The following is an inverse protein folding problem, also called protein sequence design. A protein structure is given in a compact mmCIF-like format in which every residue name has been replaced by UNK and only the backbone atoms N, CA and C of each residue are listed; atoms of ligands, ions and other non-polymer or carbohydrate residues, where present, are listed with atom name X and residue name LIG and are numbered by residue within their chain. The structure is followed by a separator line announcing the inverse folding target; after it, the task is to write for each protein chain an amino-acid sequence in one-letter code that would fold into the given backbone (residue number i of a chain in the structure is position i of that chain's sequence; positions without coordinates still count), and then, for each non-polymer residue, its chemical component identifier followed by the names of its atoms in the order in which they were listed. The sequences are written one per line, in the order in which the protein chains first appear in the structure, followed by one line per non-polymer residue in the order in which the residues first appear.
data_IF_667046576509
#
_entry.id   IF_667046576509
#
_cell.length_a   1.000
_cell.length_b   1.000
_cell.length_c   1.000
_cell.angle_alpha   90.00
_cell.angle_beta   90.00
_cell.angle_gamma   90.00
#
_symmetry.space_group_name_H-M   'P 1'
#
loop_
_entity.id
_entity.type
_entity.pdbx_description
1 polymer ?
#
# COMPACT_ATOMS: atom_id res chain seq x y z
N UNK A 1 -18.01 3.12 31.46
CA UNK A 1 -18.12 2.64 30.26
C UNK A 1 -16.90 2.12 29.79
N UNK A 2 -16.56 0.89 30.01
CA UNK A 2 -15.44 0.73 29.42
C UNK A 2 -15.49 0.38 28.22
N UNK A 3 -14.39 1.06 27.40
CA UNK A 3 -14.47 0.77 25.73
C UNK A 3 -14.06 -0.59 25.53
N UNK A 4 -15.36 -1.51 25.35
CA UNK A 4 -14.62 -3.09 24.59
C UNK A 4 -12.86 -2.26 23.84
N UNK A 5 -12.05 -3.37 23.79
CA UNK A 5 -10.99 -2.96 22.40
C UNK A 5 -11.29 -3.31 21.77
N UNK A 6 -11.57 -1.86 20.59
CA UNK A 6 -11.74 -2.58 18.96
C UNK A 6 -10.99 -3.58 18.25
N UNK A 7 -11.44 -4.64 18.69
CA UNK A 7 -10.73 -5.83 17.63
C UNK A 7 -10.95 -5.22 16.31
N UNK A 8 -9.39 -4.95 16.13
CA UNK A 8 -9.11 -4.84 14.72
C UNK A 8 -10.09 -6.31 13.31
N UNK A 9 -10.34 -5.80 12.45
CA UNK A 9 -10.83 -7.30 11.74
C UNK A 9 -9.92 -7.60 11.15
N UNK A 10 -9.22 -8.66 10.88
CA UNK A 10 -7.84 -9.32 9.60
C UNK A 10 -8.53 -9.31 8.47
N UNK A 11 -7.40 -8.73 7.29
CA UNK A 11 -7.38 -8.46 6.33
C UNK A 11 -8.36 -10.29 5.66
N UNK A 12 -8.83 -9.20 4.53
CA UNK A 12 -9.94 -10.07 3.69
C UNK A 12 -9.55 -10.85 2.47
N UNK A 13 -9.37 -11.56 2.29
CA UNK A 13 -9.31 -12.33 0.61
C UNK A 13 -10.41 -11.72 -0.23
N UNK A 14 -9.75 -11.35 -1.51
CA UNK A 14 -10.44 -10.25 -2.16
C UNK A 14 -10.63 -11.28 -3.83
N UNK A 15 -9.24 -11.63 -4.13
CA UNK A 15 -8.68 -12.67 -5.46
C UNK A 15 -7.85 -13.04 -4.96
N UNK A 16 -7.42 -14.33 -5.93
CA UNK A 16 -6.02 -14.68 -5.97
C UNK A 16 -4.81 -13.97 -5.73
N UNK A 17 -3.76 -13.96 -4.63
CA UNK A 17 -3.13 -12.99 -3.95
C UNK A 17 -3.60 -11.54 -3.53
N UNK A 18 -4.37 -11.81 -3.64
CA UNK A 18 -4.84 -10.27 -3.09
C UNK A 18 -5.72 -10.39 -1.92
N UNK A 19 -5.38 -9.18 -0.76
CA UNK A 19 -6.21 -9.32 0.17
C UNK A 19 -6.67 -7.65 0.38
N UNK A 20 -7.67 -7.56 1.52
CA UNK A 20 -8.16 -5.77 1.68
C UNK A 20 -7.87 -6.00 3.22
N UNK A 21 -7.76 -4.76 3.34
CA UNK A 21 -7.75 -4.29 4.94
C UNK A 21 -8.70 -3.28 4.89
N UNK A 22 -9.08 -3.53 6.25
CA UNK A 22 -10.17 -2.71 7.00
C UNK A 22 -10.31 -1.34 6.50
N UNK A 23 -10.90 -0.50 6.39
CA UNK A 23 -10.84 1.64 6.36
C UNK A 23 -10.20 1.97 7.31
N UNK A 24 -9.61 2.75 7.37
CA UNK A 24 -8.91 3.59 8.16
C UNK A 24 -8.65 4.94 8.62
N UNK A 25 -9.01 5.75 9.39
CA UNK A 25 -8.88 7.35 9.75
C UNK A 25 -7.70 7.77 9.29
N UNK A 26 -6.47 7.25 9.04
CA UNK A 26 -5.25 8.22 8.93
C UNK A 26 -5.27 8.03 7.53
N UNK A 27 -5.98 7.40 6.49
CA UNK A 27 -6.09 7.41 5.36
C UNK A 27 -7.54 7.97 4.51
N UNK A 28 -8.00 8.43 5.80
CA UNK A 28 -9.40 8.96 5.47
C UNK A 28 -10.50 8.07 4.65
N UNK A 29 -10.18 7.04 5.54
CA UNK A 29 -11.39 5.75 5.21
C UNK A 29 -11.36 4.83 4.07
N UNK A 30 -9.77 5.29 3.39
CA UNK A 30 -9.37 4.71 2.01
C UNK A 30 -9.17 2.93 2.68
N UNK A 31 -9.31 2.30 1.73
CA UNK A 31 -9.04 0.55 1.54
C UNK A 31 -7.68 0.68 1.27
N UNK A 32 -6.42 0.15 2.05
CA UNK A 32 -5.59 -0.67 1.41
C UNK A 32 -5.80 -2.17 1.17
N UNK A 33 -4.30 -2.04 0.24
CA UNK A 33 -4.15 -3.51 0.04
C UNK A 33 -3.12 -4.38 -0.20
N UNK A 34 -2.99 -6.00 -0.09
CA UNK A 34 -1.96 -6.24 -0.51
C UNK A 34 -1.78 -7.38 -1.34
N UNK A 35 -1.07 -7.21 -2.29
CA UNK A 35 -0.45 -8.11 -3.30
C UNK A 35 0.45 -9.31 -3.07
N UNK A 36 0.14 -10.95 -2.64
CA UNK A 36 1.34 -11.95 -2.26
C UNK A 36 2.19 -12.46 -3.70
N UNK A 37 2.71 -11.79 -4.51
CA UNK A 37 3.54 -12.39 -5.73
C UNK A 37 4.94 -12.92 -5.63
N UNK A 38 4.96 -14.10 -6.37
CA UNK A 38 6.06 -14.79 -6.11
C UNK A 38 7.29 -14.42 -6.19
N UNK A 39 7.19 -13.28 -6.55
CA UNK A 39 8.73 -12.56 -6.73
C UNK A 39 8.75 -11.17 -5.40
N UNK A 40 7.82 -11.04 -5.31
CA UNK A 40 7.53 -9.35 -4.46
C UNK A 40 6.56 -9.09 -3.89
N UNK A 41 6.45 -9.00 -2.07
CA UNK A 41 5.21 -8.67 -2.00
C UNK A 41 4.58 -7.32 -1.96
N UNK A 42 3.93 -6.74 -2.51
CA UNK A 42 3.58 -5.32 -2.87
C UNK A 42 2.20 -4.84 -1.63
N UNK A 43 2.27 -3.93 -0.33
CA UNK A 43 1.50 -3.22 -0.07
C UNK A 43 1.02 -1.69 -0.99
N UNK A 44 0.38 -1.65 -0.63
CA UNK A 44 -1.13 -0.64 -1.95
C UNK A 44 -1.40 0.13 -0.67
N UNK A 45 -0.71 1.35 -0.02
CA UNK A 45 -1.93 2.15 0.68
C UNK A 45 -1.05 1.93 2.14
N UNK A 46 -1.55 2.84 3.13
CA UNK A 46 -1.01 2.24 4.20
C UNK A 46 -2.69 1.73 5.37
N UNK A 47 -2.07 0.69 5.82
CA UNK A 47 -3.51 -0.09 6.50
C UNK A 47 -2.94 0.77 7.68
N UNK A 48 -4.19 0.60 8.46
CA UNK A 48 -4.21 0.73 10.36
C UNK A 48 -3.15 0.00 10.47
N UNK A 49 -2.42 0.65 11.27
CA UNK A 49 -0.87 0.11 12.06
C UNK A 49 -1.49 -0.43 13.34
N UNK A 50 -1.94 -1.84 13.24
CA UNK A 50 -2.69 -2.68 14.24
C UNK A 50 -1.42 -3.93 14.32
N UNK A 51 -1.90 -4.74 15.54
CA UNK A 51 -0.89 -6.02 15.76
C UNK A 51 -1.74 -6.89 15.04
N UNK A 52 -3.20 -6.84 14.48
CA UNK A 52 -3.36 -7.92 13.56
C UNK A 52 -3.00 -7.93 12.30
N UNK A 53 -2.59 -6.37 11.49
CA UNK A 53 -1.98 -6.42 10.33
C UNK A 53 -0.94 -6.40 10.35
N UNK A 54 -0.35 -6.13 11.16
CA UNK A 54 1.30 -6.14 11.10
C UNK A 54 2.00 -7.89 11.28
N UNK A 55 0.74 -8.84 12.18
CA UNK A 55 1.14 -9.92 12.09
C UNK A 55 0.78 -10.87 11.04
N UNK A 56 -0.34 -9.99 10.29
CA UNK A 56 -0.45 -10.65 9.33
C UNK A 56 0.08 -10.70 8.06
N UNK A 57 0.88 -9.62 7.78
CA UNK A 57 1.86 -8.95 6.93
C UNK A 57 3.13 -9.79 6.84
N UNK A 58 3.68 -9.99 8.09
CA UNK A 58 5.14 -10.69 8.61
C UNK A 58 4.94 -12.31 8.43
N UNK A 59 3.21 -13.12 8.33
CA UNK A 59 3.24 -14.37 8.28
C UNK A 59 2.75 -14.43 6.78
N UNK A 60 2.27 -13.04 5.85
CA UNK A 60 2.82 -13.46 4.20
C UNK A 60 4.10 -13.47 3.96
N UNK A 61 5.47 -13.07 4.91
CA UNK A 61 6.42 -13.10 4.42
C UNK A 61 6.98 -11.63 3.91
N UNK A 62 6.26 -10.74 4.79
CA UNK A 62 6.44 -9.40 5.12
C UNK A 62 6.56 -8.31 3.48
N UNK A 63 6.56 -7.56 3.67
CA UNK A 63 6.41 -6.24 2.44
C UNK A 63 7.55 -5.81 1.67
N UNK A 64 7.56 -5.98 0.45
CA UNK A 64 8.83 -5.64 -0.33
C UNK A 64 8.93 -3.76 -0.68
N UNK A 65 7.55 -3.95 -1.52
CA UNK A 65 7.30 -2.78 -1.70
C UNK A 65 6.14 -1.97 -0.69
N UNK A 66 5.48 -0.87 -0.06
CA UNK A 66 5.00 0.09 0.03
C UNK A 66 4.87 1.06 -1.33
N UNK A 67 3.84 0.37 -1.98
CA UNK A 67 3.25 1.72 -3.25
C UNK A 67 2.08 2.63 -2.87
N UNK A 68 2.46 4.08 -2.95
CA UNK A 68 1.23 4.66 -2.48
C UNK A 68 0.67 5.45 -3.73
N UNK A 69 -0.59 5.72 -3.49
CA UNK A 69 -1.34 6.18 -5.11
C UNK A 69 -1.41 7.03 -4.70
N UNK A 70 -1.61 7.93 -3.80
CA UNK A 70 -1.44 9.59 -3.82
C UNK A 70 -1.24 10.14 -2.20
N UNK A 71 -0.74 11.61 -1.97
CA UNK A 71 -0.81 11.74 -0.95
C UNK A 71 -1.69 11.59 0.38
N UNK A 72 -2.94 11.88 0.10
CA UNK A 72 -3.89 11.46 1.55
C UNK A 72 -4.02 9.65 2.02
N UNK A 73 -3.31 8.71 1.08
CA UNK A 73 -2.77 7.30 1.39
C UNK A 73 -1.52 7.21 2.11
N UNK A 74 -0.58 8.01 2.52
CA UNK A 74 1.04 8.02 3.29
C UNK A 74 0.14 7.34 4.53
N UNK A 75 -0.76 7.90 5.57
CA UNK A 75 -1.04 7.29 6.61
C UNK A 75 0.26 7.63 7.31
N UNK A 76 0.53 5.88 7.52
CA UNK A 76 1.48 5.28 8.56
C UNK A 76 2.56 4.74 7.70
N UNK A 77 3.07 5.08 6.81
CA UNK A 77 4.22 4.66 5.92
C UNK A 77 5.46 4.89 6.43
N UNK A 78 5.79 5.32 7.38
CA UNK A 78 7.63 5.79 8.27
C UNK A 78 7.36 4.33 9.11
N UNK A 79 6.29 4.29 10.03
CA UNK A 79 5.97 2.81 11.03
C UNK A 79 6.03 1.96 10.29
N UNK A 80 5.81 1.43 9.00
CA UNK A 80 5.56 0.00 8.02
C UNK A 80 6.81 0.37 7.08
N UNK A 81 7.48 1.76 7.01
CA UNK A 81 9.17 1.02 6.32
C UNK A 81 9.69 0.64 7.27
N UNK A 82 9.89 1.32 8.74
CA UNK A 82 10.73 0.82 9.40
C UNK A 82 9.99 -0.54 9.72
N UNK A 83 9.24 -1.37 9.99
CA UNK A 83 8.93 -2.10 10.63
C UNK A 83 9.22 -3.68 9.48
N UNK A 84 9.06 -3.39 8.40
CA UNK A 84 9.42 -4.54 7.25
C UNK A 84 10.57 -3.86 6.89
N UNK A 85 11.30 -3.21 6.90
CA UNK A 85 12.75 -1.90 5.82
C UNK A 85 12.18 -2.30 4.23
N UNK A 86 10.85 -1.78 3.86
CA UNK A 86 10.29 -2.19 2.69
C UNK A 86 10.65 -0.52 2.25
N UNK A 87 10.82 -0.88 0.65
CA UNK A 87 11.20 0.57 -0.22
C UNK A 87 10.04 1.08 -0.70
N UNK A 88 9.16 2.19 -0.34
CA UNK A 88 8.86 3.00 -0.65
C UNK A 88 8.22 3.94 -1.88
N UNK A 89 7.07 3.59 -2.95
CA UNK A 89 6.83 3.68 -4.34
C UNK A 89 5.96 4.98 -4.59
N UNK A 90 6.56 6.32 -4.85
CA UNK A 90 5.33 7.17 -4.80
C UNK A 90 5.65 8.03 -5.87
N UNK A 91 4.60 8.92 -6.98
CA UNK A 91 4.75 9.46 -7.86
C UNK A 91 5.89 11.23 -7.55
N UNK A 92 6.80 10.99 -8.31
CA UNK A 92 7.57 12.38 -7.73
C UNK A 92 7.42 13.51 -7.17
N UNK A 93 6.15 13.70 -7.32
CA UNK A 93 5.21 15.10 -7.29
C UNK A 93 5.07 15.19 -5.92
N UNK A 94 4.90 14.22 -5.33
CA UNK A 94 4.55 13.72 -3.84
C UNK A 94 5.40 13.33 -2.68
N UNK A 95 7.05 12.90 -3.74
CA UNK A 95 7.84 12.47 -2.76
C UNK A 95 8.28 13.44 -1.54
N UNK A 96 8.32 15.09 -1.91
CA UNK A 96 8.75 15.87 -0.61
C UNK A 96 7.97 15.75 0.42
N UNK A 97 6.55 14.75 0.94
CA UNK A 97 5.67 14.92 1.49
C UNK A 97 6.43 13.45 2.26
N UNK A 98 7.55 12.89 2.19
CA UNK A 98 8.33 11.30 2.78
C UNK A 98 9.80 12.21 2.73
N UNK A 99 10.23 12.92 3.90
CA UNK A 99 11.30 13.28 3.99
C UNK A 99 12.49 12.26 5.02
N UNK A 100 13.11 11.71 4.93
CA UNK A 100 14.03 10.79 5.77
C UNK A 100 13.85 9.90 5.41
N UNK A 101 13.03 9.16 4.53
CA UNK A 101 12.59 7.91 4.20
C UNK A 101 13.59 7.42 3.20
N UNK A 102 13.27 6.09 2.83
CA UNK A 102 13.84 5.43 1.46
C UNK A 102 12.64 5.17 0.71
N UNK A 103 12.68 6.54 0.07
CA UNK A 103 11.41 6.71 -1.32
C UNK A 103 12.63 6.42 -2.66
N UNK A 104 11.71 5.38 -3.42
CA UNK A 104 11.81 5.80 -5.14
C UNK A 104 10.68 6.19 -5.82
N UNK A 105 11.18 7.09 -6.72
CA UNK A 105 10.20 7.92 -7.68
C UNK A 105 10.03 7.13 -8.62
N UNK A 106 8.84 7.85 -9.33
CA UNK A 106 8.62 7.67 -11.02
C UNK A 106 7.76 9.26 -11.13
N UNK A 107 8.12 9.43 -12.73
CA UNK A 107 7.43 10.56 -12.99
C UNK A 107 6.15 10.13 -14.16
N UNK A 108 6.45 9.06 -14.68
CA UNK A 108 5.11 8.90 -16.03
C UNK A 108 4.72 7.08 -15.47
N UNK A 109 5.88 6.07 -15.41
CA UNK A 109 5.69 4.95 -15.21
C UNK A 109 6.89 4.01 -14.33
N UNK A 110 6.27 2.93 -13.79
CA UNK A 110 7.26 2.31 -13.38
C UNK A 110 7.12 0.91 -12.67
N UNK A 111 7.79 -0.03 -13.39
CA UNK A 111 7.66 -1.14 -13.38
C UNK A 111 7.90 -2.48 -11.89
N UNK A 112 7.42 -2.55 -11.55
CA UNK A 112 7.71 -3.39 -10.44
C UNK A 112 7.44 -4.99 -10.70
N UNK A 113 7.03 -5.32 -11.26
CA UNK A 113 7.46 -6.86 -11.65
C UNK A 113 7.23 -7.15 -13.02
N UNK A 114 6.97 -8.32 -13.67
CA UNK A 114 6.51 -8.63 -14.86
C UNK A 114 4.92 -8.09 -14.98
N UNK A 115 4.14 -8.15 -14.12
CA UNK A 115 2.70 -8.24 -13.88
C UNK A 115 2.08 -6.89 -13.10
N UNK A 116 2.98 -6.00 -13.00
CA UNK A 116 2.62 -5.07 -11.93
C UNK A 116 3.25 -3.88 -12.47
N UNK A 117 2.70 -2.89 -12.97
CA UNK A 117 3.21 -1.71 -13.28
C UNK A 117 2.51 -0.65 -12.55
N UNK A 118 2.97 0.75 -12.59
CA UNK A 118 2.52 1.74 -11.77
C UNK A 118 2.51 2.40 -12.70
N UNK A 119 1.58 4.01 -12.72
CA UNK A 119 1.32 4.82 -13.50
C UNK A 119 0.62 6.19 -13.09
N UNK A 120 1.29 7.56 -13.78
CA UNK A 120 0.53 8.71 -13.41
C UNK A 120 -0.59 8.50 -14.00
N UNK A 121 -1.64 9.19 -12.99
CA UNK A 121 -2.45 9.40 -13.57
C UNK A 121 -3.31 10.49 -12.32
N UNK A 122 -2.91 12.17 -12.96
CA UNK A 122 -3.22 13.39 -12.21
C UNK A 122 -4.46 13.29 -12.23
N UNK A 123 -4.75 14.04 -10.75
CA UNK A 123 -6.02 14.11 -10.81
C UNK A 123 -6.99 14.57 -9.53
N UNK A 124 -7.03 13.51 -8.44
CA UNK A 124 -7.41 13.68 -6.77
C UNK A 124 -6.01 14.26 -6.52
N UNK A 125 -4.91 14.78 -6.46
CA UNK A 125 -3.67 15.75 -6.09
C UNK A 125 -2.71 15.21 -7.40
N UNK A 126 -2.14 16.10 -7.82
CA UNK A 126 -0.98 16.29 -8.46
C UNK A 126 -0.12 14.81 -8.87
N UNK A 127 0.30 14.33 -7.67
CA UNK A 127 1.17 12.59 -7.44
C UNK A 127 0.25 11.64 -7.91
N UNK A 128 -1.42 11.97 -8.01
CA UNK A 128 -2.04 10.65 -8.28
C UNK A 128 -1.73 9.65 -9.15
N UNK A 129 -1.44 8.17 -8.70
CA UNK A 129 -1.19 7.68 -9.64
C UNK A 129 -2.08 6.41 -8.99
N UNK A 130 -1.94 5.17 -10.59
CA UNK A 130 -2.65 4.13 -10.50
C UNK A 130 -1.52 2.73 -9.86
N UNK A 131 -1.81 1.35 -9.85
CA UNK A 131 -1.11 0.90 -10.09
C UNK A 131 -2.14 -0.57 -11.22
N UNK A 132 -1.25 -0.98 -11.84
CA UNK A 132 -2.24 -2.53 -12.48
C UNK A 132 -1.37 -3.51 -12.62
N UNK A 133 -2.11 -4.33 -11.94
CA UNK A 133 -1.94 -6.02 -12.10
C UNK A 133 -2.78 -6.60 -13.15
N UNK A 134 -1.31 -7.04 -13.80
CA UNK A 134 -2.29 -7.97 -15.18
C UNK A 134 -2.83 -9.24 -14.64
N UNK A 135 -2.43 -9.92 -13.61
CA UNK A 135 -3.16 -11.65 -13.40
C UNK A 135 -4.31 -11.10 -12.79
N UNK A 136 -5.24 -12.20 -12.19
CA UNK A 136 -6.30 -12.25 -12.31
C UNK A 136 -7.71 -11.53 -13.56
N UNK A 137 -7.11 -11.63 -14.54
CA UNK A 137 -7.77 -10.60 -15.37
C UNK A 137 -7.72 -9.07 -15.66
N UNK A 138 -6.85 -8.76 -14.98
CA UNK A 138 -6.41 -7.37 -14.61
C UNK A 138 -7.31 -7.00 -13.66
N UNK A 139 -6.17 -6.37 -12.85
CA UNK A 139 -6.73 -5.38 -11.58
C UNK A 139 -6.29 -3.93 -11.24
N UNK A 140 -7.20 -3.17 -11.52
CA UNK A 140 -6.36 -1.76 -10.85
C UNK A 140 -6.97 -0.79 -9.96
N UNK A 141 -5.67 -0.65 -8.97
CA UNK A 141 -6.15 0.19 -7.86
C UNK A 141 -5.19 1.86 -7.81
N UNK A 142 -6.34 2.33 -7.39
CA UNK A 142 -6.26 3.92 -7.96
C UNK A 142 -6.38 4.67 -6.76
#
# INVERSE_FOLDING_TARGET
MIQQPFVSKSPQFVLENIFAFSPNRDTLGGTSYFIVDNQTNILIDCPADNETNQKFLSEQGGVKWLYITHRSAIGKAQEIQKAFNCEILIQEQEAYLLPNLKVTTFEQEFNLSQHITAFWTPGHSPGSSCLYYSENGGVLFT
#
